data_IF_003664875786
#
_entry.id   IF_003664875786
#
_cell.length_a   1.000
_cell.length_b   1.000
_cell.length_c   1.000
_cell.angle_alpha   90.00
_cell.angle_beta   90.00
_cell.angle_gamma   90.00
#
_symmetry.space_group_name_H-M   'P 1'
#
loop_
_entity.id
_entity.type
_entity.pdbx_description
1 polymer ?
#
# COMPACT_ATOMS: atom_id res chain seq x y z
N UNK A 1 -30.97 23.18 62.31
CA UNK A 1 -30.55 22.32 61.62
C UNK A 1 -30.13 22.93 59.99
N UNK A 2 -28.30 23.02 59.98
CA UNK A 2 -28.11 23.30 58.96
C UNK A 2 -27.75 22.62 57.55
N UNK A 3 -28.39 22.78 56.14
CA UNK A 3 -28.66 21.64 55.13
C UNK A 3 -26.91 21.59 55.28
N UNK A 4 -26.15 20.54 54.76
CA UNK A 4 -25.05 20.16 54.28
C UNK A 4 -24.98 19.70 52.59
N UNK A 5 -24.67 21.41 52.08
CA UNK A 5 -24.67 21.03 50.30
C UNK A 5 -23.68 20.09 50.03
N UNK A 6 -23.88 18.49 49.80
CA UNK A 6 -22.71 17.52 49.15
C UNK A 6 -22.38 18.09 47.90
N UNK A 7 -21.56 18.76 47.62
CA UNK A 7 -20.75 18.87 46.25
C UNK A 7 -20.27 17.52 45.79
N UNK A 8 -20.88 17.29 44.65
CA UNK A 8 -20.64 16.24 44.20
C UNK A 8 -19.71 16.53 42.86
N UNK A 9 -18.28 16.32 42.97
CA UNK A 9 -17.22 16.76 42.07
C UNK A 9 -17.19 15.42 40.79
N UNK A 10 -18.09 15.10 39.98
CA UNK A 10 -18.38 14.61 38.60
C UNK A 10 -16.61 15.09 38.00
N UNK A 11 -16.04 13.77 38.06
CA UNK A 11 -14.41 13.35 37.80
C UNK A 11 -14.96 13.18 35.60
N UNK A 12 -15.35 14.44 35.17
CA UNK A 12 -15.15 13.65 33.72
C UNK A 12 -13.62 13.37 33.66
N UNK A 13 -13.72 11.68 33.51
CA UNK A 13 -12.40 11.22 32.90
C UNK A 13 -12.56 11.54 31.11
N UNK A 14 -12.01 12.41 31.36
CA UNK A 14 -11.30 12.44 29.56
C UNK A 14 -10.67 11.56 29.03
N UNK A 15 -11.22 10.33 28.72
CA UNK A 15 -10.30 9.04 27.66
C UNK A 15 -9.90 10.08 26.71
N UNK A 16 -8.95 10.42 26.34
CA UNK A 16 -8.16 10.78 25.65
C UNK A 16 -8.47 9.83 24.40
N UNK A 17 -9.47 9.86 23.62
CA UNK A 17 -9.69 9.22 21.81
C UNK A 17 -8.44 8.12 21.95
N UNK A 18 -8.68 7.15 22.33
CA UNK A 18 -7.35 6.24 21.45
C UNK A 18 -6.99 6.61 20.18
N UNK A 19 -5.83 7.11 20.18
CA UNK A 19 -6.35 7.91 18.88
C UNK A 19 -6.07 7.05 17.72
N UNK A 20 -6.57 7.54 16.36
CA UNK A 20 -7.03 6.79 15.65
C UNK A 20 -5.46 6.09 15.02
N UNK A 21 -5.45 5.21 14.48
CA UNK A 21 -4.25 4.40 13.76
C UNK A 21 -3.67 5.09 13.31
N UNK A 22 -2.20 5.11 13.76
CA UNK A 22 -1.19 6.28 12.90
C UNK A 22 -0.99 5.92 11.57
N UNK A 23 -1.53 6.38 10.55
CA UNK A 23 -1.18 5.96 8.85
C UNK A 23 -0.68 7.58 8.47
N UNK A 24 0.59 7.54 7.86
CA UNK A 24 1.32 8.78 7.25
C UNK A 24 1.75 8.65 6.36
N UNK A 25 1.42 9.14 5.09
CA UNK A 25 2.19 9.51 4.09
C UNK A 25 3.26 10.74 4.08
N UNK A 26 4.41 10.70 3.37
CA UNK A 26 5.68 11.64 3.16
C UNK A 26 6.32 11.61 1.87
N UNK A 27 6.14 12.68 1.51
CA UNK A 27 6.38 13.32 0.43
C UNK A 27 7.94 13.97 0.04
N UNK A 28 9.14 13.29 -0.17
CA UNK A 28 10.33 13.93 0.08
C UNK A 28 11.19 14.74 -0.59
N UNK A 29 11.52 15.92 -0.28
CA UNK A 29 11.46 17.36 -1.18
C UNK A 29 10.80 18.27 -1.27
N UNK A 30 10.78 19.39 -1.68
CA UNK A 30 10.14 20.76 -1.52
C UNK A 30 9.73 21.26 -2.90
N UNK A 31 9.97 20.64 -3.73
CA UNK A 31 9.58 21.61 -5.28
C UNK A 31 8.09 21.07 -5.86
N UNK A 32 7.80 19.84 -5.17
CA UNK A 32 6.13 19.51 -5.94
C UNK A 32 4.86 19.07 -4.68
N UNK A 33 4.12 20.06 -3.93
CA UNK A 33 3.79 19.77 -3.08
C UNK A 33 2.60 18.77 -3.73
N UNK A 34 2.13 17.44 -2.91
CA UNK A 34 1.35 17.10 -3.23
C UNK A 34 -0.43 17.55 -2.20
N UNK A 35 -0.12 18.31 -1.52
CA UNK A 35 -0.92 18.98 -0.71
C UNK A 35 -1.56 18.07 0.61
N UNK A 36 -2.21 18.95 1.68
CA UNK A 36 -2.97 18.13 2.21
C UNK A 36 -4.13 17.26 2.59
N UNK A 37 -4.94 17.51 1.23
CA UNK A 37 -6.34 16.46 1.07
C UNK A 37 -6.02 16.09 -0.30
N UNK A 38 -5.68 14.77 -0.70
CA UNK A 38 -5.36 14.30 -1.69
C UNK A 38 -6.43 12.66 -1.56
N UNK A 39 -7.18 12.43 -3.28
CA UNK A 39 -7.78 11.04 -3.27
C UNK A 39 -6.36 10.63 -3.86
N UNK A 40 -5.07 10.95 -3.41
CA UNK A 40 -3.86 10.13 -3.94
C UNK A 40 -3.92 9.01 -2.90
N UNK A 41 -3.47 8.03 -3.25
CA UNK A 41 -3.36 6.75 -2.99
C UNK A 41 -1.83 6.19 -3.21
N UNK A 42 -1.62 6.83 -3.98
CA UNK A 42 -0.25 6.24 -4.63
C UNK A 42 0.27 5.02 -5.11
N UNK A 43 0.99 3.78 -4.31
CA UNK A 43 1.02 2.49 -4.88
C UNK A 43 -0.20 1.22 -4.20
N UNK A 44 -0.01 1.66 -2.59
CA UNK A 44 -0.62 1.58 -1.76
C UNK A 44 -2.34 1.75 -1.88
N UNK A 45 -3.16 2.76 -2.32
CA UNK A 45 -4.19 3.09 -2.34
C UNK A 45 -4.92 3.60 -0.78
N UNK A 46 -3.73 4.43 0.11
CA UNK A 46 -3.91 5.35 1.19
C UNK A 46 -3.95 6.60 0.64
N UNK A 47 -4.67 7.12 0.41
CA UNK A 47 -5.50 8.23 0.41
C UNK A 47 -5.21 9.11 1.93
N UNK A 48 -5.02 10.45 1.49
CA UNK A 48 -4.80 10.86 2.37
C UNK A 48 -4.46 12.37 2.32
N UNK A 49 -3.52 12.95 3.44
CA UNK A 49 -2.79 14.32 3.47
C UNK A 49 -0.70 13.75 3.10
N UNK A 50 -0.24 14.50 2.60
CA UNK A 50 0.78 14.14 2.39
C UNK A 50 1.61 15.27 2.99
N UNK A 51 2.16 14.83 4.26
CA UNK A 51 3.53 15.43 4.23
C UNK A 51 4.79 15.77 3.60
N UNK A 52 4.76 16.93 2.91
CA UNK A 52 5.75 17.43 2.30
C UNK A 52 7.33 17.56 3.32
N UNK A 53 8.33 16.90 2.91
CA UNK A 53 9.78 16.60 3.80
C UNK A 53 10.86 17.65 2.99
N UNK A 54 11.19 18.48 3.26
CA UNK A 54 12.23 19.31 2.82
C UNK A 54 13.75 19.10 3.66
N UNK A 55 14.56 19.52 2.75
CA UNK A 55 16.14 18.97 3.09
C UNK A 55 16.78 19.89 4.29
N UNK A 56 16.03 20.90 4.75
CA UNK A 56 16.11 22.14 5.42
C UNK A 56 16.09 21.81 7.18
N UNK A 57 15.10 20.70 7.01
CA UNK A 57 14.33 20.16 8.03
C UNK A 57 14.90 19.17 9.22
N UNK A 58 15.45 19.71 10.21
CA UNK A 58 16.39 19.12 11.39
C UNK A 58 14.99 17.88 11.97
N UNK A 59 14.01 17.80 11.63
CA UNK A 59 12.72 17.67 12.93
C UNK A 59 11.31 18.27 12.10
N UNK A 60 10.72 17.56 11.28
CA UNK A 60 9.40 18.40 11.16
C UNK A 60 8.42 17.10 11.79
N UNK A 61 7.30 17.41 12.24
CA UNK A 61 5.77 17.64 12.51
C UNK A 61 4.98 16.51 12.04
N UNK A 62 4.61 15.61 11.73
CA UNK A 62 3.44 14.81 11.25
C UNK A 62 2.15 15.18 11.18
N UNK A 63 1.52 15.16 10.22
CA UNK A 63 0.13 14.45 10.31
C UNK A 63 -0.26 13.38 9.65
N UNK A 64 -1.09 12.72 10.48
CA UNK A 64 -1.67 11.69 9.51
C UNK A 64 -2.60 11.74 8.08
N UNK A 65 -3.47 10.68 7.64
CA UNK A 65 -4.08 10.45 6.50
C UNK A 65 -4.98 11.58 6.80
N UNK A 66 -5.39 11.87 7.76
CA UNK A 66 -6.67 12.50 7.55
C UNK A 66 -6.24 13.63 8.04
N UNK A 67 -4.85 14.31 7.89
CA UNK A 67 -4.83 15.43 8.66
C UNK A 67 -4.81 16.07 9.87
N UNK A 68 -4.71 15.33 10.42
CA UNK A 68 -5.27 15.33 12.37
C UNK A 68 -3.15 15.42 12.56
N UNK A 69 -2.78 15.99 13.66
CA UNK A 69 -1.84 16.10 14.55
C UNK A 69 -1.35 15.08 14.64
N UNK A 70 -0.54 14.12 14.78
CA UNK A 70 0.00 12.82 15.60
C UNK A 70 1.00 12.84 16.57
N UNK A 71 1.54 14.03 16.64
CA UNK A 71 2.66 13.87 17.85
C UNK A 71 4.01 13.43 17.40
N UNK A 72 3.80 12.23 15.84
CA UNK A 72 5.33 12.09 15.25
C UNK A 72 5.73 12.78 14.78
N UNK A 73 7.24 12.71 14.21
CA UNK A 73 8.31 13.66 14.08
C UNK A 73 8.61 12.87 12.80
N UNK A 74 9.62 13.72 11.92
CA UNK A 74 10.52 12.68 10.82
C UNK A 74 11.95 13.51 10.99
N UNK A 75 13.15 12.77 10.92
CA UNK A 75 14.41 13.66 10.89
C UNK A 75 15.10 12.73 9.93
N UNK A 76 15.90 13.10 9.23
CA UNK A 76 16.91 12.34 8.56
C UNK A 76 18.53 12.73 9.10
N UNK A 77 19.68 12.17 8.36
CA UNK A 77 21.06 12.33 8.41
C UNK A 77 21.98 11.83 7.19
N UNK A 78 22.65 12.37 5.87
CA UNK A 78 23.21 11.88 5.60
C UNK A 78 23.65 12.70 4.42
N UNK A 79 24.98 12.50 3.40
CA UNK A 79 24.69 12.60 2.03
C UNK A 79 23.89 12.85 1.07
N UNK A 80 23.24 13.80 1.06
CA UNK A 80 22.14 14.21 -0.19
C UNK A 80 21.64 15.50 -0.53
N UNK A 81 21.28 15.20 -1.75
CA UNK A 81 20.34 16.98 -1.97
C UNK A 81 19.50 16.81 -2.58
N UNK A 82 18.25 17.16 -2.63
CA UNK A 82 17.40 18.05 -3.06
C UNK A 82 17.15 18.29 -4.40
N UNK A 83 16.09 17.59 -5.12
CA UNK A 83 16.26 18.21 -6.59
C UNK A 83 14.80 18.10 -6.99
N UNK A 84 14.16 18.57 -8.34
CA UNK A 84 13.10 18.09 -9.11
C UNK A 84 13.06 18.51 -10.36
N UNK A 85 12.37 17.50 -11.27
CA UNK A 85 12.16 17.55 -12.43
C UNK A 85 10.99 18.25 -12.93
N UNK A 86 11.42 19.11 -13.78
CA UNK A 86 9.74 20.22 -14.30
C UNK A 86 8.68 20.01 -15.22
N UNK A 87 8.32 18.45 -15.76
CA UNK A 87 7.42 18.34 -16.66
C UNK A 87 6.34 17.30 -16.56
N UNK A 88 6.19 17.33 -15.26
CA UNK A 88 4.87 16.00 -15.46
C UNK A 88 4.07 16.24 -14.25
N UNK A 89 2.45 16.53 -15.07
CA UNK A 89 1.03 16.83 -14.53
C UNK A 89 0.70 16.02 -13.42
N UNK A 90 -0.03 16.01 -12.43
CA UNK A 90 -0.87 15.20 -11.80
C UNK A 90 0.25 14.50 -10.43
N UNK A 91 -0.57 14.08 -9.62
CA UNK A 91 0.18 13.93 -8.43
C UNK A 91 1.34 12.93 -8.58
N UNK A 92 0.55 11.51 -9.26
CA UNK A 92 1.72 10.95 -9.78
C UNK A 92 3.58 11.33 -10.04
N UNK A 93 3.25 11.84 -10.83
CA UNK A 93 4.18 13.22 -11.00
C UNK A 93 4.77 14.02 -10.64
N UNK A 94 4.01 14.74 -9.10
CA UNK A 94 4.55 15.46 -7.78
C UNK A 94 5.31 14.26 -7.49
N UNK A 95 4.71 12.98 -7.09
CA UNK A 95 5.94 12.27 -5.81
C UNK A 95 6.90 11.64 -6.65
N UNK A 96 7.11 11.23 -7.78
CA UNK A 96 8.19 10.80 -8.82
C UNK A 96 9.17 11.58 -8.79
N UNK A 97 8.72 13.41 -8.79
CA UNK A 97 10.02 14.08 -9.96
C UNK A 97 9.76 15.07 -8.24
N UNK A 98 9.76 14.86 -7.04
CA UNK A 98 10.47 15.51 -5.54
C UNK A 98 10.99 13.99 -5.39
N UNK A 99 11.90 14.16 -5.05
CA UNK A 99 13.45 13.48 -4.58
C UNK A 99 14.65 14.19 -3.88
N UNK A 100 14.80 13.23 -2.99
CA UNK A 100 16.45 13.58 -2.68
C UNK A 100 17.15 12.04 -3.54
N UNK A 101 18.66 12.97 -4.17
CA UNK A 101 19.63 12.45 -5.02
C UNK A 101 20.20 11.65 -3.49
N UNK A 102 21.28 10.57 -4.45
CA UNK A 102 21.93 9.78 -4.07
C UNK A 102 22.88 9.44 -4.90
N UNK A 103 24.38 10.31 -4.62
CA UNK A 103 25.45 10.34 -5.45
C UNK A 103 26.50 8.87 -4.88
N UNK A 104 27.00 8.76 -6.44
CA UNK A 104 28.25 7.74 -6.17
C UNK A 104 29.21 8.31 -5.39
N UNK A 105 30.08 7.25 -4.34
CA UNK A 105 30.90 7.82 -3.33
C UNK A 105 30.63 8.07 -2.38
N UNK A 106 29.12 8.34 -2.15
CA UNK A 106 28.84 8.84 -0.73
C UNK A 106 29.05 7.79 0.59
N UNK A 107 30.18 8.40 1.23
CA UNK A 107 30.86 7.55 2.22
C UNK A 107 29.45 6.85 2.98
N UNK A 108 28.37 7.13 3.48
CA UNK A 108 27.72 6.53 4.20
C UNK A 108 25.94 6.81 3.35
N UNK A 109 25.04 5.45 3.78
CA UNK A 109 23.89 5.81 3.62
C UNK A 109 22.97 6.99 4.04
N UNK A 110 22.07 7.41 3.23
CA UNK A 110 20.99 8.44 4.06
C UNK A 110 20.32 7.73 5.25
N UNK A 111 20.55 7.99 6.68
CA UNK A 111 19.23 7.60 7.42
C UNK A 111 18.53 8.12 7.79
N UNK A 112 17.24 7.93 8.30
CA UNK A 112 16.07 7.99 8.28
C UNK A 112 14.98 7.67 9.24
N UNK A 113 14.52 8.19 10.17
CA UNK A 113 13.86 8.15 11.79
C UNK A 113 12.46 9.26 11.62
N UNK A 114 11.82 8.31 12.38
CA UNK A 114 10.21 8.68 12.71
C UNK A 114 10.01 8.58 13.78
N UNK A 115 9.71 9.03 14.89
CA UNK A 115 9.62 9.06 16.64
C UNK A 115 8.12 9.33 16.64
N UNK A 116 7.98 8.84 17.60
CA UNK A 116 6.49 9.56 18.28
C UNK A 116 5.36 8.52 17.44
N UNK A 117 5.74 7.34 16.96
CA UNK A 117 4.83 6.52 16.59
C UNK A 117 3.55 5.89 17.65
N UNK A 118 2.42 5.22 17.17
CA UNK A 118 2.26 4.08 18.48
C UNK A 118 2.85 3.20 17.86
N UNK A 119 2.66 2.20 19.39
CA UNK A 119 2.98 1.26 18.91
C UNK A 119 2.41 -0.04 17.95
N UNK A 120 2.89 -1.16 17.48
CA UNK A 120 2.12 -1.64 16.51
C UNK A 120 2.70 -2.32 15.51
N UNK A 121 2.62 -2.97 14.72
CA UNK A 121 2.99 -3.57 13.29
C UNK A 121 2.36 -2.42 12.40
N UNK A 122 3.52 -2.22 11.55
CA UNK A 122 3.34 -1.14 10.25
C UNK A 122 3.84 -1.53 9.03
N UNK A 123 3.26 -1.24 7.44
CA UNK A 123 3.63 -1.57 6.64
C UNK A 123 4.49 -0.39 5.86
N UNK A 124 5.28 -0.45 5.57
CA UNK A 124 6.51 0.19 4.84
C UNK A 124 6.66 0.39 3.46
N UNK A 125 5.87 1.07 2.85
CA UNK A 125 6.52 1.52 1.17
C UNK A 125 6.99 2.29 1.00
N UNK A 126 8.21 2.22 0.27
CA UNK A 126 8.97 3.33 0.20
C UNK A 126 9.23 3.57 -1.51
N UNK A 127 9.26 4.69 -2.03
CA UNK A 127 8.98 5.39 -3.23
C UNK A 127 10.42 5.74 -3.85
N UNK A 128 10.57 5.21 -5.47
CA UNK A 128 11.54 5.37 -6.08
C UNK A 128 11.30 5.83 -7.60
N UNK A 129 11.69 6.90 -8.00
CA UNK A 129 11.98 6.78 -9.57
C UNK A 129 12.72 5.94 -10.37
N UNK A 130 12.16 5.67 -11.49
CA UNK A 130 13.06 5.08 -12.22
C UNK A 130 14.73 5.82 -12.99
N UNK A 131 15.39 5.33 -13.49
CA UNK A 131 16.43 6.19 -14.03
C UNK A 131 16.12 6.63 -15.38
N UNK A 132 16.43 7.54 -15.70
CA UNK A 132 16.35 8.53 -17.00
C UNK A 132 17.20 8.00 -17.89
N UNK A 133 16.69 7.77 -19.00
CA UNK A 133 17.91 7.24 -19.94
C UNK A 133 19.58 7.61 -20.28
N UNK A 134 19.47 8.90 -19.17
CA UNK A 134 20.80 9.38 -19.24
C UNK A 134 21.87 9.13 -17.47
N UNK A 135 20.98 8.11 -17.31
CA UNK A 135 21.65 7.88 -15.82
C UNK A 135 21.00 6.24 -15.41
N UNK A 136 21.98 5.62 -14.80
CA UNK A 136 21.52 4.36 -14.05
C UNK A 136 22.05 3.95 -12.81
N UNK A 137 20.89 3.32 -12.07
CA UNK A 137 20.46 3.49 -10.91
C UNK A 137 19.88 2.59 -9.95
N UNK A 138 20.14 2.14 -8.58
CA UNK A 138 19.39 0.85 -7.73
C UNK A 138 19.32 1.52 -6.60
N UNK A 139 18.36 1.78 -6.52
CA UNK A 139 18.18 2.55 -5.15
C UNK A 139 17.92 1.57 -4.08
N UNK A 140 18.37 1.60 -3.04
CA UNK A 140 18.38 0.30 -1.98
C UNK A 140 17.92 1.14 -0.78
N UNK A 141 16.52 0.11 -0.17
CA UNK A 141 15.72 0.36 0.94
C UNK A 141 16.13 -0.59 1.72
N UNK A 142 16.47 -0.08 3.26
CA UNK A 142 16.80 -0.72 4.27
C UNK A 142 16.15 -0.57 5.70
N UNK A 143 14.93 -1.46 5.82
CA UNK A 143 14.18 -0.98 6.79
C UNK A 143 14.60 -1.97 8.56
N UNK A 144 14.69 -1.03 9.64
CA UNK A 144 15.30 -1.36 10.49
C UNK A 144 13.99 -2.62 11.45
N UNK A 145 14.65 -3.74 11.41
CA UNK A 145 13.58 -4.65 11.98
C UNK A 145 12.56 -5.11 10.35
N UNK A 146 13.07 -4.70 10.16
CA UNK A 146 12.03 -4.94 8.59
C UNK A 146 12.20 -6.52 8.16
N UNK A 147 11.33 -7.54 7.88
CA UNK A 147 10.81 -8.50 7.43
C UNK A 147 11.86 -9.13 6.12
N UNK A 148 11.53 -8.05 5.13
CA UNK A 148 12.43 -8.57 4.13
C UNK A 148 13.89 -8.41 4.09
N UNK A 149 14.37 -7.60 4.94
CA UNK A 149 15.43 -7.04 4.50
C UNK A 149 15.85 -6.17 3.31
N UNK A 150 17.26 -5.76 2.82
CA UNK A 150 17.35 -5.06 2.22
C UNK A 150 16.34 -5.26 0.61
N UNK A 151 16.45 -3.98 0.23
CA UNK A 151 15.29 -4.00 -0.90
C UNK A 151 15.92 -3.40 -2.07
N UNK A 152 15.91 -3.58 -3.43
CA UNK A 152 16.30 -2.81 -4.40
C UNK A 152 15.05 -2.42 -5.26
N UNK A 153 14.95 -0.88 -5.57
CA UNK A 153 14.22 -0.07 -6.68
C UNK A 153 15.08 -0.10 -7.61
N UNK A 154 14.88 -0.78 -9.25
CA UNK A 154 15.19 -0.31 -10.16
C UNK A 154 14.11 -0.38 -11.39
N UNK A 155 14.43 0.76 -12.23
CA UNK A 155 13.35 0.72 -13.35
C UNK A 155 14.02 1.63 -13.89
N UNK A 156 13.44 1.32 -15.60
CA UNK A 156 13.61 1.94 -16.60
C UNK A 156 13.24 3.03 -17.19
N UNK A 157 13.55 4.36 -18.38
CA UNK A 157 12.59 5.33 -18.49
C UNK A 157 11.36 4.99 -19.14
N UNK A 158 11.11 3.78 -19.81
CA UNK A 158 10.34 3.25 -20.40
C UNK A 158 9.02 3.25 -19.55
N UNK A 159 8.93 2.92 -18.65
CA UNK A 159 7.70 3.05 -17.32
C UNK A 159 7.23 4.01 -16.73
N UNK A 160 7.91 5.32 -17.00
CA UNK A 160 7.55 6.13 -15.79
C UNK A 160 6.41 6.82 -15.58
N UNK A 161 5.02 6.18 -16.77
CA UNK A 161 3.86 7.20 -15.97
C UNK A 161 2.50 6.13 -16.66
N UNK A 162 2.80 4.85 -16.46
CA UNK A 162 1.62 4.11 -16.73
C UNK A 162 1.26 3.77 -14.74
N UNK A 163 1.70 4.03 -14.05
CA UNK A 163 1.69 3.14 -12.84
C UNK A 163 2.40 2.96 -11.68
N UNK A 164 2.27 2.18 -10.58
CA UNK A 164 3.98 1.94 -9.74
C UNK A 164 3.80 -0.03 -9.98
N UNK A 165 4.88 0.27 -10.07
CA UNK A 165 5.28 -1.30 -10.33
C UNK A 165 6.18 -1.51 -8.90
N UNK A 166 6.22 -2.63 -8.51
CA UNK A 166 7.00 -3.24 -7.80
C UNK A 166 8.43 -3.67 -7.64
N UNK A 167 9.30 -3.17 -7.12
CA UNK A 167 10.65 -3.17 -7.42
C UNK A 167 11.37 -2.40 -8.32
N UNK A 168 9.93 -1.92 -9.44
CA UNK A 168 10.84 -0.56 -9.99
C UNK A 168 10.70 1.14 -9.61
N UNK A 169 9.38 1.46 -9.25
CA UNK A 169 8.64 2.90 -8.37
C UNK A 169 8.48 2.45 -6.76
N UNK A 170 8.25 1.67 -6.85
CA UNK A 170 8.29 1.11 -5.30
C UNK A 170 8.81 -0.47 -4.48
N UNK A 171 9.15 -0.62 -3.02
CA UNK A 171 9.13 -1.40 -2.16
C UNK A 171 8.51 -1.14 -1.65
N UNK A 172 7.93 -2.74 -0.23
CA UNK A 172 7.43 -2.70 0.79
C UNK A 172 8.17 -3.63 1.45
N UNK A 173 8.22 -3.43 2.60
CA UNK A 173 8.34 -4.02 4.40
C UNK A 173 7.14 -4.33 5.38
N UNK A 174 7.17 -4.77 6.37
CA UNK A 174 7.00 -4.70 7.32
C UNK A 174 7.85 -4.94 8.63
N UNK A 175 7.79 -4.23 9.22
CA UNK A 175 8.09 -4.08 11.05
C UNK A 175 7.13 -4.00 12.19
N UNK A 176 7.65 -4.22 13.46
CA UNK A 176 6.97 -3.79 14.30
C UNK A 176 7.55 -2.60 15.41
N UNK A 177 6.43 -1.58 15.38
CA UNK A 177 6.98 -0.57 16.26
C UNK A 177 6.97 -0.80 17.87
N UNK A 178 7.75 -0.49 18.77
CA UNK A 178 7.69 -0.88 19.76
C UNK A 178 7.51 0.43 20.85
N UNK A 179 8.98 1.16 20.47
CA UNK A 179 9.58 1.72 21.38
C UNK A 179 8.94 3.06 21.07
N UNK A 180 8.02 3.18 19.47
CA UNK A 180 7.34 4.61 18.80
C UNK A 180 8.53 5.24 17.97
N UNK A 181 9.78 4.83 17.48
CA UNK A 181 10.21 4.88 16.78
C UNK A 181 10.61 3.89 15.39
N UNK A 182 10.41 4.35 14.14
CA UNK A 182 10.85 3.87 12.80
C UNK A 182 11.89 4.47 12.24
N UNK A 183 12.36 3.52 12.18
CA UNK A 183 14.11 3.84 11.11
C UNK A 183 14.38 3.02 9.98
N UNK A 184 15.27 3.67 8.77
CA UNK A 184 15.73 3.20 7.68
C UNK A 184 16.57 3.62 7.18
N UNK A 185 17.02 3.20 5.97
CA UNK A 185 18.37 3.83 5.49
C UNK A 185 18.48 3.27 4.01
N UNK A 186 18.69 4.37 3.31
CA UNK A 186 18.49 4.95 1.69
C UNK A 186 19.88 4.73 1.48
N UNK A 187 20.24 4.23 0.17
CA UNK A 187 21.72 4.31 -0.87
C UNK A 187 21.25 4.03 -2.10
N UNK A 188 22.40 4.29 -2.39
CA UNK A 188 22.95 3.58 -4.19
C UNK A 188 23.38 2.78 -3.92
N UNK A 189 22.55 1.84 -4.52
CA UNK A 189 23.28 0.08 -4.45
C UNK A 189 24.37 -0.03 -5.50
N UNK A 190 23.78 0.28 -6.86
CA UNK A 190 24.36 0.32 -8.69
C UNK A 190 24.17 1.69 -8.79
N UNK A 191 25.06 1.86 -9.83
CA UNK A 191 25.39 2.67 -10.89
C UNK A 191 25.45 4.49 -10.37
N UNK A 192 24.70 5.08 -11.17
CA UNK A 192 25.52 6.61 -11.35
C UNK A 192 24.66 7.54 -10.21
N UNK A 193 23.21 7.01 -10.05
CA UNK A 193 22.18 8.12 -9.11
C UNK A 193 21.10 7.22 -8.32
N UNK A 194 21.01 7.81 -7.28
CA UNK A 194 19.66 6.98 -6.52
C UNK A 194 18.88 8.01 -6.31
N UNK A 195 17.43 7.74 -6.07
CA UNK A 195 16.61 8.31 -5.50
C UNK A 195 15.59 8.06 -5.05
N UNK A 196 15.36 9.21 -3.84
CA UNK A 196 14.45 8.97 -2.56
C UNK A 196 13.13 9.97 -2.43
N UNK A 197 11.82 9.29 -3.17
CA UNK A 197 11.01 10.17 -3.25
C UNK A 197 9.59 10.18 -2.58
N UNK A 198 9.25 9.46 -1.63
CA UNK A 198 8.60 9.24 -0.25
C UNK A 198 8.24 7.83 0.35
N UNK A 199 7.46 7.94 1.52
CA UNK A 199 7.52 6.32 1.93
C UNK A 199 5.56 6.67 2.48
N UNK A 200 4.85 5.75 2.45
CA UNK A 200 3.72 5.52 3.02
C UNK A 200 3.82 4.60 4.75
N UNK A 201 4.01 5.26 5.14
CA UNK A 201 3.46 4.35 6.74
C UNK A 201 1.75 4.20 6.79
N UNK A 202 1.45 2.69 6.47
CA UNK A 202 0.04 2.26 7.22
C UNK A 202 0.34 1.23 8.37
N UNK A 203 -0.53 1.78 9.38
CA UNK A 203 -0.37 0.64 10.55
C UNK A 203 -1.42 -0.24 10.30
N UNK A 204 -0.89 -1.63 10.52
CA UNK A 204 -1.22 -2.76 10.17
C UNK A 204 -2.49 -2.88 11.27
N UNK A 205 -4.05 -2.98 10.90
CA UNK A 205 -5.14 -3.35 12.06
C UNK A 205 -5.85 -4.36 11.99
N UNK A 206 -5.52 -5.73 12.76
CA UNK A 206 -6.11 -6.94 12.65
C UNK A 206 -7.61 -7.06 12.56
N UNK A 207 -8.00 -7.61 11.26
CA UNK A 207 -9.35 -7.60 10.92
C UNK A 207 -10.17 -6.29 9.91
N UNK A 208 -8.35 -5.22 9.21
CA UNK A 208 -8.82 -4.32 8.09
C UNK A 208 -8.44 -4.79 7.13
N UNK A 209 -9.51 -4.91 6.05
CA UNK A 209 -9.67 -5.23 4.37
C UNK A 209 -9.98 -3.65 3.73
N UNK A 210 -8.86 -3.72 2.92
CA UNK A 210 -9.06 -2.57 1.82
C UNK A 210 -8.95 -2.91 0.14
N UNK A 211 -9.35 -2.17 -0.55
CA UNK A 211 -9.02 -2.83 -2.13
C UNK A 211 -8.24 -1.70 -2.63
N UNK A 212 -7.51 -2.46 -3.81
CA UNK A 212 -6.15 -1.39 -4.07
C UNK A 212 -6.09 -2.15 -5.92
N UNK A 213 -5.29 -1.21 -6.48
CA UNK A 213 -5.58 -1.76 -8.02
C UNK A 213 -6.50 -0.89 -8.47
N UNK A 214 -6.69 -1.14 -10.09
CA UNK A 214 -7.38 -1.00 -10.67
C UNK A 214 -8.26 -2.38 -11.28
N UNK A 215 -9.35 -2.30 -11.58
CA UNK A 215 -9.79 -3.01 -12.03
C UNK A 215 -9.88 -3.29 -13.80
N UNK A 216 -9.43 -4.36 -14.61
CA UNK A 216 -10.05 -4.35 -15.89
C UNK A 216 -11.23 -3.99 -16.53
N UNK A 217 -11.53 -3.15 -17.16
CA UNK A 217 -12.64 -3.52 -17.98
C UNK A 217 -12.61 -4.77 -19.05
N UNK A 218 -13.57 -5.69 -19.38
CA UNK A 218 -13.86 -6.58 -19.80
C UNK A 218 -14.56 -6.34 -21.24
N UNK A 219 -14.46 -7.40 -21.94
CA UNK A 219 -15.02 -7.32 -23.61
C UNK A 219 -16.50 -6.35 -23.87
N UNK A 220 -16.81 -6.76 -22.77
CA UNK A 220 -18.87 -6.39 -22.84
C UNK A 220 -18.75 -4.49 -22.34
N UNK A 221 -17.51 -3.97 -21.53
CA UNK A 221 -17.54 -2.49 -21.27
C UNK A 221 -18.30 -2.92 -19.77
N UNK A 222 -17.84 -3.78 -19.07
CA UNK A 222 -17.87 -3.80 -17.84
C UNK A 222 -16.83 -3.68 -16.80
N UNK A 223 -17.19 -3.22 -15.46
CA UNK A 223 -15.66 -3.28 -14.86
C UNK A 223 -16.19 -4.23 -13.47
N UNK A 224 -15.66 -5.35 -13.52
CA UNK A 224 -15.72 -5.96 -12.59
C UNK A 224 -15.51 -5.67 -10.94
N UNK A 225 -16.68 -5.70 -10.30
CA UNK A 225 -16.47 -5.22 -8.74
C UNK A 225 -15.75 -6.37 -7.88
N UNK A 226 -15.00 -5.97 -6.98
CA UNK A 226 -14.69 -7.04 -5.71
C UNK A 226 -15.61 -5.94 -4.32
N UNK A 227 -15.70 -6.66 -3.28
CA UNK A 227 -16.13 -6.98 -2.22
C UNK A 227 -16.23 -7.82 -1.31
N UNK A 228 -16.34 -7.74 0.05
CA UNK A 228 -15.84 -8.85 0.96
C UNK A 228 -16.95 -8.80 1.81
N UNK A 229 -17.55 -9.96 2.73
CA UNK A 229 -18.30 -9.68 3.71
C UNK A 229 -17.79 -10.55 4.88
N UNK A 230 -18.21 -10.20 6.10
CA UNK A 230 -17.56 -11.02 7.57
C UNK A 230 -16.23 -10.23 8.22
N UNK A 231 -15.61 -10.95 9.12
CA UNK A 231 -14.18 -10.74 9.49
C UNK A 231 -13.37 -11.41 9.08
N UNK A 232 -12.62 -11.01 8.50
CA UNK A 232 -10.91 -12.00 8.23
C UNK A 232 -10.23 -12.73 9.66
N UNK A 233 -10.46 -13.76 9.94
CA UNK A 233 -10.36 -14.22 11.34
C UNK A 233 -9.35 -15.54 11.31
N UNK A 234 -8.82 -16.33 11.62
CA UNK A 234 -7.85 -17.21 12.27
C UNK A 234 -8.87 -17.98 12.95
N UNK A 235 -9.44 -17.58 14.26
CA UNK A 235 -10.14 -18.59 15.07
C UNK A 235 -11.61 -18.70 15.05
N UNK A 236 -12.21 -17.70 14.30
CA UNK A 236 -13.66 -17.90 13.83
C UNK A 236 -14.46 -16.74 13.18
N UNK A 237 -14.92 -16.74 12.00
CA UNK A 237 -14.96 -15.68 10.90
C UNK A 237 -15.58 -16.57 9.68
N UNK A 238 -16.97 -16.07 9.20
CA UNK A 238 -17.30 -16.62 7.58
C UNK A 238 -16.71 -15.03 6.50
N UNK A 239 -15.36 -14.94 6.67
CA UNK A 239 -14.93 -14.28 5.57
C UNK A 239 -15.02 -14.53 3.98
N UNK A 240 -15.90 -13.68 3.23
CA UNK A 240 -15.91 -13.81 1.87
C UNK A 240 -15.36 -12.96 0.87
N UNK A 241 -15.14 -13.07 0.11
CA UNK A 241 -14.35 -12.17 -1.18
C UNK A 241 -15.50 -12.76 -2.34
N UNK A 242 -16.04 -11.63 -2.85
CA UNK A 242 -16.93 -11.73 -3.85
C UNK A 242 -16.48 -10.61 -5.22
N UNK A 243 -16.89 -11.42 -6.32
CA UNK A 243 -17.07 -10.64 -7.41
C UNK A 243 -18.37 -10.54 -8.11
N UNK A 244 -18.44 -9.02 -8.54
CA UNK A 244 -19.51 -8.63 -9.28
C UNK A 244 -19.42 -8.52 -10.52
N UNK A 245 -20.62 -8.35 -11.66
CA UNK A 245 -20.24 -7.54 -12.99
C UNK A 245 -19.42 -8.05 -13.52
N UNK A 246 -18.99 -9.26 -13.50
CA UNK A 246 -18.07 -10.31 -14.49
C UNK A 246 -18.76 -10.84 -15.74
N UNK A 247 -18.19 -11.17 -16.43
CA UNK A 247 -19.16 -12.30 -18.03
C UNK A 247 -19.66 -13.12 -17.37
N UNK A 248 -20.93 -13.60 -17.58
CA UNK A 248 -21.79 -14.67 -17.64
C UNK A 248 -20.96 -15.99 -18.47
N UNK A 249 -21.79 -16.75 -17.49
CA UNK A 249 -20.66 -18.28 -18.25
C UNK A 249 -19.48 -18.21 -18.28
N UNK A 250 -18.55 -17.50 -17.65
CA UNK A 250 -16.88 -17.97 -17.79
C UNK A 250 -16.47 -18.58 -16.41
N UNK A 251 -15.32 -19.48 -17.10
CA UNK A 251 -14.52 -20.13 -15.55
C UNK A 251 -13.91 -18.65 -15.54
N UNK A 252 -13.43 -18.89 -14.06
CA UNK A 252 -12.90 -18.54 -13.19
C UNK A 252 -12.09 -18.74 -12.25
N UNK A 253 -11.66 -18.39 -11.18
CA UNK A 253 -10.26 -18.82 -9.93
C UNK A 253 -10.25 -17.24 -9.22
N UNK A 254 -10.63 -17.44 -7.89
CA UNK A 254 -9.69 -16.74 -6.77
C UNK A 254 -8.04 -16.80 -6.81
N UNK A 255 -6.92 -15.64 -7.25
CA UNK A 255 -5.68 -15.78 -7.13
C UNK A 255 -5.31 -14.97 -5.72
N UNK A 256 -4.26 -15.65 -4.67
CA UNK A 256 -3.45 -15.32 -3.91
C UNK A 256 -2.56 -15.31 -3.31
N UNK A 257 -2.23 -14.26 -2.34
CA UNK A 257 -0.72 -14.70 -2.02
C UNK A 257 -0.79 -13.51 -0.70
N UNK A 258 0.35 -13.82 0.46
CA UNK A 258 0.77 -12.97 1.42
C UNK A 258 0.90 -11.64 0.97
N UNK A 259 1.57 -11.23 -0.74
CA UNK A 259 2.30 -9.96 -0.73
C UNK A 259 1.08 -9.71 -2.06
N UNK A 260 0.89 -8.26 -2.09
CA UNK A 260 0.33 -7.58 -3.13
C UNK A 260 1.51 -7.51 -4.26
N UNK A 261 0.44 -6.69 -5.47
CA UNK A 261 1.59 -6.23 -6.31
C UNK A 261 0.62 -5.09 -7.26
N UNK A 262 1.21 -4.54 -8.51
CA UNK A 262 0.42 -4.11 -9.52
C UNK A 262 0.62 -3.92 -10.99
N UNK A 263 1.43 -5.22 -11.40
CA UNK A 263 1.75 -4.99 -12.44
C UNK A 263 0.95 -5.39 -14.14
N UNK A 264 1.27 -4.32 -15.03
CA UNK A 264 0.58 -4.88 -15.87
C UNK A 264 0.52 -6.26 -16.61
N UNK A 265 -0.69 -6.92 -16.65
CA UNK A 265 -0.49 -7.90 -16.88
C UNK A 265 -2.50 -8.28 -17.88
N UNK A 266 -2.46 -8.36 -19.20
CA UNK A 266 -3.22 -8.65 -19.83
C UNK A 266 -4.06 -7.09 -20.35
N UNK A 267 -3.47 -6.27 -20.04
CA UNK A 267 -4.14 -5.38 -20.51
C UNK A 267 -5.17 -4.55 -18.96
N UNK A 268 -4.89 -5.30 -18.10
CA UNK A 268 -5.24 -4.79 -16.46
C UNK A 268 -3.73 -4.70 -16.14
N UNK A 269 -4.20 -5.37 -14.44
CA UNK A 269 -3.47 -5.50 -13.49
C UNK A 269 -3.44 -6.63 -12.72
N UNK A 270 -2.09 -7.91 -12.62
CA UNK A 270 -1.68 -8.46 -11.56
C UNK A 270 -1.72 -7.76 -10.43
N UNK A 271 -2.54 -8.27 -9.85
CA UNK A 271 -2.60 -7.10 -8.27
C UNK A 271 -1.79 -8.34 -7.21
N UNK A 272 -2.10 -9.50 -7.30
CA UNK A 272 -1.31 -10.69 -6.46
C UNK A 272 0.35 -10.69 -6.65
N UNK A 273 1.09 -10.57 -5.81
CA UNK A 273 3.01 -10.75 -6.31
C UNK A 273 2.99 -12.47 -6.08
N UNK A 274 4.03 -13.29 -6.90
CA UNK A 274 4.52 -14.16 -6.77
C UNK A 274 4.94 -14.84 -5.22
N UNK A 275 5.10 -15.79 -4.45
CA UNK A 275 4.62 -16.83 -4.68
C UNK A 275 2.41 -16.95 -4.79
N UNK A 276 2.17 -17.12 -6.12
CA UNK A 276 0.87 -17.12 -5.98
C UNK A 276 0.01 -18.56 -6.12
N UNK A 277 -1.13 -18.24 -4.91
CA UNK A 277 -1.64 -19.43 -4.66
C UNK A 277 -2.99 -19.46 -6.06
N UNK A 278 -3.66 -20.50 -6.09
CA UNK A 278 -5.22 -20.45 -7.06
C UNK A 278 -5.93 -21.34 -6.63
N UNK A 279 -7.29 -21.08 -6.32
CA UNK A 279 -8.65 -21.64 -5.75
C UNK A 279 -8.81 -22.78 -6.87
N UNK A 280 -10.03 -23.52 -6.68
CA UNK A 280 -10.44 -24.67 -7.63
C UNK A 280 -11.31 -23.29 -8.99
N UNK A 281 -11.10 -24.07 -10.04
CA UNK A 281 -12.13 -23.26 -10.87
C UNK A 281 -13.79 -23.16 -10.02
N UNK A 282 -14.43 -22.07 -10.49
CA UNK A 282 -15.30 -21.31 -10.32
C UNK A 282 -16.12 -20.98 -11.79
N UNK A 283 -17.53 -21.49 -12.12
CA UNK A 283 -18.46 -21.06 -13.32
C UNK A 283 -18.89 -19.68 -12.74
N UNK A 284 -18.89 -18.40 -13.39
CA UNK A 284 -19.56 -17.10 -13.08
C UNK A 284 -21.02 -16.83 -13.20
N UNK A 285 -22.11 -18.31 -13.61
CA UNK A 285 -23.01 -18.14 -13.66
C UNK A 285 -23.75 -17.04 -14.78
N UNK A 286 -24.75 -16.52 -13.98
CA UNK A 286 -25.53 -15.67 -14.63
C UNK A 286 -26.40 -15.98 -15.35
N UNK A 287 -26.84 -14.95 -16.69
CA UNK A 287 -28.06 -15.25 -17.81
C UNK A 287 -27.16 -15.92 -18.48
N UNK A 288 -28.17 -17.78 -18.75
CA UNK A 288 -27.70 -18.46 -19.59
C UNK A 288 -27.31 -18.22 -21.27
N UNK A 289 -26.59 -18.53 -21.67
CA UNK A 289 -26.68 -17.82 -22.47
C UNK A 289 -25.85 -16.46 -22.95
N UNK A 290 -25.97 -15.54 -22.11
CA UNK A 290 -26.28 -13.54 -21.56
C UNK A 290 -24.78 -13.73 -22.22
N UNK A 291 -24.16 -12.97 -23.01
CA UNK A 291 -23.52 -12.03 -23.49
C UNK A 291 -23.86 -10.69 -22.32
N UNK A 292 -23.75 -10.84 -21.83
CA UNK A 292 -23.75 -9.84 -20.67
C UNK A 292 -22.60 -9.82 -19.01
N UNK A 293 -23.21 -9.17 -17.88
CA UNK A 293 -22.34 -8.79 -17.06
C UNK A 293 -23.06 -9.34 -15.68
N UNK A 294 -23.46 -9.95 -15.98
CA UNK A 294 -24.64 -10.59 -14.76
C UNK A 294 -23.84 -11.82 -13.95
N UNK A 295 -22.90 -12.33 -14.42
CA UNK A 295 -21.98 -13.27 -13.39
C UNK A 295 -21.40 -12.74 -12.21
N UNK A 296 -21.10 -13.65 -11.24
CA UNK A 296 -20.38 -13.47 -10.08
C UNK A 296 -19.58 -14.78 -9.64
N UNK A 297 -18.74 -13.97 -9.03
CA UNK A 297 -17.43 -15.14 -8.65
C UNK A 297 -17.51 -15.01 -6.39
N UNK A 298 -17.70 -16.44 -5.89
CA UNK A 298 -17.21 -16.23 -4.51
C UNK A 298 -16.41 -17.38 -3.62
N UNK A 299 -15.45 -16.91 -2.71
CA UNK A 299 -14.23 -17.85 -2.52
C UNK A 299 -15.04 -17.14 -0.99
N UNK A 300 -14.76 -18.26 -0.04
CA UNK A 300 -14.86 -18.54 1.44
C UNK A 300 -13.79 -18.50 1.99
N UNK A 301 -12.67 -17.47 2.64
CA UNK A 301 -11.90 -18.00 3.84
C UNK A 301 -12.11 -18.92 5.15
N UNK A 302 -12.21 -19.86 5.07
CA UNK A 302 -12.11 -20.88 6.67
C UNK A 302 -11.12 -20.83 6.96
N UNK A 303 -11.31 -20.97 8.53
CA UNK A 303 -10.06 -21.53 9.15
C UNK A 303 -9.21 -22.48 8.76
N UNK A 304 -9.80 -23.47 8.39
CA UNK A 304 -9.60 -24.68 8.03
C UNK A 304 -8.66 -24.62 6.35
N UNK A 305 -8.69 -23.67 5.64
CA UNK A 305 -8.02 -22.91 4.42
C UNK A 305 -7.03 -22.27 4.62
N UNK A 306 -7.23 -21.39 5.75
CA UNK A 306 -6.29 -20.60 6.16
C UNK A 306 -5.12 -21.06 7.28
N UNK A 307 -5.49 -21.77 7.84
CA UNK A 307 -4.72 -23.15 8.50
C UNK A 307 -3.64 -23.79 7.81
N UNK A 308 -4.13 -24.53 6.66
CA UNK A 308 -3.78 -25.50 5.44
C UNK A 308 -2.18 -24.88 4.86
N UNK A 309 -2.53 -23.61 5.11
CA UNK A 309 -1.69 -22.86 4.98
C UNK A 309 -0.22 -21.84 5.54
N UNK A 310 -0.52 -22.21 7.17
CA UNK A 310 -0.06 -21.89 8.08
C UNK A 310 -0.17 -20.68 8.04
N UNK A 311 -1.15 -20.20 7.63
CA UNK A 311 -1.70 -18.54 7.90
C UNK A 311 -1.94 -18.31 9.51
N UNK A 312 -1.83 -17.16 10.02
CA UNK A 312 -1.90 -17.10 11.42
C UNK A 312 -2.62 -15.27 11.49
N UNK A 313 -2.63 -15.01 12.72
CA UNK A 313 -3.06 -13.70 13.08
C UNK A 313 -1.83 -13.06 12.59
N UNK A 314 -2.41 -11.48 12.08
CA UNK A 314 -1.36 -10.43 11.89
C UNK A 314 -1.18 -10.35 10.47
N UNK A 315 -1.19 -12.34 9.72
CA UNK A 315 -0.50 -12.21 8.74
C UNK A 315 -1.94 -11.82 7.56
N UNK A 316 -1.28 -11.02 6.81
CA UNK A 316 -1.79 -10.11 5.82
C UNK A 316 -1.92 -10.90 4.38
N UNK A 317 -3.52 -11.29 3.79
CA UNK A 317 -3.44 -11.44 2.19
C UNK A 317 -3.88 -10.67 1.16
N UNK A 318 -3.43 -10.72 0.50
CA UNK A 318 -3.77 -10.13 -1.43
C UNK A 318 -4.29 -11.14 -1.82
N UNK A 319 -5.77 -10.63 -2.24
CA UNK A 319 -6.50 -11.83 -3.45
C UNK A 319 -7.01 -10.58 -4.75
N UNK A 320 -7.09 -11.78 -5.89
CA UNK A 320 -7.78 -11.17 -7.03
C UNK A 320 -8.50 -12.05 -7.34
N UNK A 321 -10.26 -11.82 -7.95
CA UNK A 321 -10.54 -12.57 -9.16
C UNK A 321 -9.80 -12.66 -10.41
N UNK A 322 -9.66 -13.99 -11.24
CA UNK A 322 -9.44 -13.85 -12.57
C UNK A 322 -10.51 -14.58 -13.12
N UNK A 323 -10.65 -14.26 -14.75
CA UNK A 323 -11.80 -15.20 -15.43
C UNK A 323 -11.28 -15.36 -16.83
N UNK A 324 -12.13 -16.52 -17.31
CA UNK A 324 -11.70 -15.88 -18.59
C UNK A 324 -12.51 -15.03 -19.56
N UNK A 325 -11.98 -14.00 -20.46
CA UNK A 325 -12.85 -12.94 -21.09
C UNK A 325 -12.10 -12.81 -22.83
N UNK A 326 -13.14 -13.90 -23.32
CA UNK A 326 -12.64 -14.05 -25.50
C UNK A 326 -12.09 -13.29 -25.89
N UNK A 327 -13.48 -11.88 -25.25
CA UNK A 327 -13.33 -10.94 -26.43
C UNK A 327 -12.47 -9.64 -26.20
N UNK A 328 -11.69 -9.91 -25.15
CA UNK A 328 -10.56 -9.10 -24.78
C UNK A 328 -9.21 -9.53 -25.31
N UNK A 329 -9.02 -8.29 -25.96
CA UNK A 329 -6.87 -8.30 -26.24
C UNK A 329 -6.37 -9.02 -24.37
N UNK A 330 -5.74 -10.00 -24.82
CA UNK A 330 -5.45 -11.13 -23.83
C UNK A 330 -6.19 -12.22 -22.78
N UNK A 331 -7.12 -12.39 -23.21
CA UNK A 331 -8.52 -13.47 -23.06
C UNK A 331 -8.43 -13.20 -21.36
N UNK A 332 -8.56 -12.21 -20.67
CA UNK A 332 -8.51 -12.39 -19.19
C UNK A 332 -9.15 -11.38 -18.90
N UNK A 333 -10.07 -11.52 -17.93
CA UNK A 333 -10.95 -10.76 -16.69
C UNK A 333 -10.44 -10.67 -15.53
N UNK A 334 -10.07 -9.16 -15.10
CA UNK A 334 -9.58 -8.94 -13.92
C UNK A 334 -10.10 -8.14 -13.12
N UNK A 335 -10.43 -8.19 -11.68
CA UNK A 335 -11.04 -7.54 -10.82
C UNK A 335 -10.06 -6.67 -10.29
N UNK A 336 -10.71 -5.48 -9.81
CA UNK A 336 -9.33 -5.21 -8.35
C UNK A 336 -8.45 -6.20 -7.79
N UNK A 337 -7.70 -5.58 -6.92
CA UNK A 337 -6.88 -6.50 -5.55
C UNK A 337 -7.80 -6.00 -4.37
N UNK A 338 -8.18 -6.99 -3.44
CA UNK A 338 -8.52 -6.88 -2.28
C UNK A 338 -7.73 -7.28 -1.37
N UNK A 339 -6.75 -6.61 -0.07
CA UNK A 339 -6.18 -7.10 0.69
C UNK A 339 -7.11 -7.21 2.13
N UNK A 340 -6.50 -7.88 3.11
CA UNK A 340 -6.66 -8.13 4.58
C UNK A 340 -5.66 -8.97 5.77
N UNK A 341 -6.18 -8.34 6.71
CA UNK A 341 -4.94 -8.29 8.06
C UNK A 341 -5.90 -9.56 8.82
N UNK A 342 -5.63 -11.25 9.34
CA UNK A 342 -6.26 -11.62 9.77
C UNK A 342 -5.96 -11.28 11.19
N UNK A 343 -7.48 -11.13 11.59
CA UNK A 343 -7.68 -10.84 12.98
C UNK A 343 -7.54 -12.58 14.08
N UNK A 344 -6.92 -12.44 15.17
CA UNK A 344 -7.38 -13.67 16.00
C UNK A 344 -8.64 -14.46 16.01
#
# INVERSE_FOLDING_TARGET
MRPVIALRVVVVAVLAAVGAAQSINVDIGGFYTLGSATNFGAATGQAGAWNTVAQASVQQVLVDTQGAATGATVSWAGPATESGWLSVSGNHGKLLNDYQYLLPGAAAPVNWLIAGLQPGEYRVTFYSRPTDGQSTGVTRFTLAGGAAGPQDCDGGIGDFFGGYRYGQHFVQDTTTVTNGTLSWSVELAEGDLGYFNGIQLERVVPGAVRTYCTAKVNSLGCTPALASSGSPSVLGGAFTVSASQVRSDRPGLLVWSPRQNGMPFRQGHLCVAAPIQRTAPQSSGGTPGGGDCSGSYSFQWTTTYLASFGLTAGDTVACQFWSLDDGSAGNAGLTRGLEFTLAP
#
